data_IF_722316656582
#
_entry.id   IF_722316656582
#
_cell.length_a   1.000
_cell.length_b   1.000
_cell.length_c   1.000
_cell.angle_alpha   90.00
_cell.angle_beta   90.00
_cell.angle_gamma   90.00
#
_symmetry.space_group_name_H-M   'P 1'
#
loop_
_entity.id
_entity.type
_entity.pdbx_description
1 polymer ?
#
# COMPACT_ATOMS: atom_id res chain seq x y z
N UNK A 1 -12.76 23.45 10.11
CA UNK A 1 -12.99 22.51 11.41
C UNK A 1 -14.34 22.17 11.67
N UNK A 2 -14.64 20.75 11.25
CA UNK A 2 -15.85 19.99 11.60
C UNK A 2 -15.36 19.00 12.71
N UNK A 3 -15.75 19.60 13.26
CA UNK A 3 -15.64 18.86 14.74
C UNK A 3 -15.78 17.22 14.78
N UNK A 4 -14.92 16.05 14.66
CA UNK A 4 -15.76 14.38 14.83
C UNK A 4 -16.88 14.33 15.38
N UNK A 5 -17.99 13.74 15.23
CA UNK A 5 -19.16 13.88 16.06
C UNK A 5 -19.11 13.70 17.49
N UNK A 6 -18.36 12.38 17.72
CA UNK A 6 -17.48 11.59 18.48
C UNK A 6 -16.94 12.25 19.73
N UNK A 7 -17.49 11.55 20.72
CA UNK A 7 -16.77 11.92 22.24
C UNK A 7 -15.06 10.84 22.36
N UNK A 8 -14.17 11.34 22.71
CA UNK A 8 -12.86 10.87 23.02
C UNK A 8 -13.08 9.46 23.71
N UNK A 9 -13.90 9.74 24.67
CA UNK A 9 -14.45 8.24 25.71
C UNK A 9 -15.18 7.13 24.56
N UNK A 10 -16.16 7.96 23.61
CA UNK A 10 -16.53 6.43 22.44
C UNK A 10 -15.60 5.67 21.66
N UNK A 11 -14.21 6.87 21.35
CA UNK A 11 -13.02 6.51 20.68
C UNK A 11 -12.18 5.56 21.20
N UNK A 12 -12.21 5.84 22.78
CA UNK A 12 -11.12 4.89 23.59
C UNK A 12 -11.97 3.72 23.50
N UNK A 13 -12.89 3.84 23.86
CA UNK A 13 -13.80 2.27 24.23
C UNK A 13 -13.80 1.90 22.54
N UNK A 14 -13.66 2.23 21.32
CA UNK A 14 -13.97 1.41 20.06
C UNK A 14 -12.54 0.82 20.25
N UNK A 15 -11.79 1.61 20.26
CA UNK A 15 -9.79 1.26 20.01
C UNK A 15 -9.55 0.17 21.28
N UNK A 16 -10.17 0.39 22.17
CA UNK A 16 -9.95 -0.86 23.59
C UNK A 16 -10.33 -1.83 22.70
N UNK A 17 -11.91 -1.94 22.69
CA UNK A 17 -12.16 -3.83 21.92
C UNK A 17 -11.52 -3.81 20.50
N UNK A 18 -11.53 -2.78 19.28
CA UNK A 18 -10.54 -3.09 18.38
C UNK A 18 -9.18 -4.26 18.38
N UNK A 19 -8.42 -3.23 19.58
CA UNK A 19 -7.02 -3.83 20.14
C UNK A 19 -7.34 -5.30 20.87
N UNK A 20 -7.89 -5.37 21.80
CA UNK A 20 -8.36 -6.37 22.23
C UNK A 20 -8.46 -7.56 21.08
N UNK A 21 -9.49 -7.32 20.24
CA UNK A 21 -9.63 -8.43 19.03
C UNK A 21 -8.23 -8.86 18.63
N UNK A 22 -7.52 -7.86 18.40
CA UNK A 22 -6.15 -8.01 17.33
C UNK A 22 -4.95 -9.06 18.54
N UNK A 23 -5.15 -8.80 19.83
CA UNK A 23 -4.31 -9.19 20.77
C UNK A 23 -4.76 -10.61 20.93
N UNK A 24 -6.29 -10.50 21.30
CA UNK A 24 -6.90 -12.37 21.54
C UNK A 24 -6.46 -12.91 20.39
N UNK A 25 -6.65 -12.60 18.97
CA UNK A 25 -6.15 -13.39 17.57
C UNK A 25 -4.80 -13.50 17.75
N UNK A 26 -3.55 -13.00 18.09
CA UNK A 26 -2.30 -13.30 18.09
C UNK A 26 -1.99 -14.17 19.52
N UNK A 27 -2.84 -14.23 20.31
CA UNK A 27 -2.36 -14.84 21.45
C UNK A 27 -1.47 -13.86 22.74
N UNK A 28 -1.31 -12.15 22.65
CA UNK A 28 -0.95 -11.49 23.42
C UNK A 28 -1.61 -11.19 24.23
N UNK A 29 -0.44 -10.79 25.20
CA UNK A 29 -1.39 -9.93 26.47
C UNK A 29 -0.64 -9.41 27.24
N UNK A 30 -0.35 -7.54 26.49
CA UNK A 30 0.22 -6.62 26.81
C UNK A 30 0.05 -6.46 28.76
N UNK A 31 1.05 -5.94 29.30
CA UNK A 31 0.65 -5.29 30.57
C UNK A 31 0.14 -3.94 30.41
N UNK A 32 -0.80 -4.00 31.74
CA UNK A 32 -1.71 -2.89 32.00
C UNK A 32 -1.56 -1.05 31.29
N UNK A 33 -0.44 -1.35 31.66
CA UNK A 33 0.26 0.39 31.17
C UNK A 33 0.34 0.50 29.81
N UNK A 34 0.81 -0.83 29.41
CA UNK A 34 1.25 -0.75 27.93
C UNK A 34 -0.33 -0.43 26.99
N UNK A 35 -0.97 -1.54 27.80
CA UNK A 35 -2.31 -1.46 27.16
C UNK A 35 -3.16 0.17 26.88
N UNK A 36 -3.51 0.84 28.22
CA UNK A 36 -3.48 1.87 28.08
C UNK A 36 -2.92 2.90 26.92
N UNK A 37 -1.94 2.74 27.12
CA UNK A 37 -0.70 3.65 26.42
C UNK A 37 -1.32 3.27 24.63
N UNK A 38 -1.65 2.18 24.09
CA UNK A 38 -2.09 1.79 22.76
C UNK A 38 -3.33 1.59 22.25
N UNK A 39 -4.33 1.78 23.57
CA UNK A 39 -5.60 2.37 23.64
C UNK A 39 -5.63 3.89 22.87
N UNK A 40 -5.00 4.91 23.90
CA UNK A 40 -5.26 5.87 23.66
C UNK A 40 -4.64 6.95 22.21
N UNK A 41 -3.17 6.02 21.89
CA UNK A 41 -2.87 6.26 20.49
C UNK A 41 -3.68 5.99 19.56
N UNK A 42 -4.57 4.39 19.60
CA UNK A 42 -5.57 4.21 18.56
C UNK A 42 -6.63 4.97 18.77
N UNK A 43 -7.25 5.72 19.77
CA UNK A 43 -7.86 6.69 19.28
C UNK A 43 -7.92 7.52 18.98
N UNK A 44 -6.85 8.34 19.27
CA UNK A 44 -6.07 9.61 18.19
C UNK A 44 -5.99 9.25 16.88
N UNK A 45 -5.69 8.08 16.66
CA UNK A 45 -5.08 7.84 15.06
C UNK A 45 -7.01 7.79 14.63
N UNK A 46 -7.89 7.03 15.15
CA UNK A 46 -9.45 6.83 15.16
C UNK A 46 -10.08 7.98 14.54
N UNK A 47 -9.67 9.40 15.45
CA UNK A 47 -10.06 10.56 16.10
C UNK A 47 -9.60 11.38 14.04
N UNK A 48 -8.62 11.30 14.09
CA UNK A 48 -7.77 12.02 13.08
C UNK A 48 -8.25 11.52 11.74
N UNK A 49 -8.57 9.93 11.14
CA UNK A 49 -9.01 9.96 10.98
C UNK A 49 -10.71 9.87 10.10
N UNK A 50 -11.25 10.03 10.97
CA UNK A 50 -12.70 10.18 11.27
C UNK A 50 -12.69 11.69 10.47
N UNK A 51 -11.96 12.67 11.67
CA UNK A 51 -12.50 13.58 11.42
C UNK A 51 -11.63 14.14 9.61
N UNK A 52 -10.79 13.75 9.14
CA UNK A 52 -10.46 13.94 7.76
C UNK A 52 -11.29 13.05 6.81
N UNK A 53 -12.47 12.09 7.05
CA UNK A 53 -13.06 11.81 6.14
C UNK A 53 -12.95 10.48 5.57
N UNK A 54 -11.74 9.90 6.33
CA UNK A 54 -10.95 8.78 5.77
C UNK A 54 -11.90 7.68 5.72
N UNK A 55 -12.53 7.24 6.55
CA UNK A 55 -13.61 6.29 7.28
C UNK A 55 -14.53 6.22 6.03
N UNK A 56 -15.11 7.38 5.49
CA UNK A 56 -16.40 7.37 4.43
C UNK A 56 -15.37 6.78 3.22
N UNK A 57 -14.73 7.09 3.20
CA UNK A 57 -13.92 6.37 1.85
C UNK A 57 -13.76 5.00 1.46
N UNK A 58 -13.47 4.78 2.54
CA UNK A 58 -12.56 3.16 2.99
C UNK A 58 -13.67 1.98 4.16
N UNK A 59 -15.19 2.58 3.78
CA UNK A 59 -16.26 1.92 4.55
C UNK A 59 -17.23 1.73 2.83
N UNK A 60 -17.03 2.91 1.76
CA UNK A 60 -17.96 3.07 1.23
C UNK A 60 -19.55 3.66 1.66
N UNK A 61 -19.60 4.25 2.50
CA UNK A 61 -20.53 4.35 3.05
C UNK A 61 -21.23 6.13 3.32
N UNK A 62 -22.26 6.48 2.41
CA UNK A 62 -22.87 7.70 2.45
C UNK A 62 -23.51 7.85 4.03
N UNK A 63 -23.06 8.62 4.32
CA UNK A 63 -23.59 8.48 6.02
C UNK A 63 -23.10 9.44 6.74
N UNK A 64 -23.29 9.86 7.84
CA UNK A 64 -22.58 10.25 9.25
C UNK A 64 -22.17 8.85 10.05
N UNK A 65 -21.14 8.60 10.52
CA UNK A 65 -20.47 7.88 11.07
C UNK A 65 -21.54 7.46 12.78
N UNK A 66 -21.93 6.21 12.71
CA UNK A 66 -23.06 6.32 14.20
C UNK A 66 -21.93 5.52 14.82
N UNK A 67 -21.61 5.67 16.59
CA UNK A 67 -20.63 5.16 16.91
C UNK A 67 -20.81 3.07 17.41
N UNK A 68 -21.74 2.83 16.99
CA UNK A 68 -22.14 1.86 17.19
C UNK A 68 -21.98 0.85 16.20
N UNK A 69 -21.78 1.55 14.61
CA UNK A 69 -22.48 0.80 13.25
C UNK A 69 -21.37 -0.02 13.47
N UNK A 70 -21.77 -1.44 12.79
CA UNK A 70 -20.85 -2.88 12.36
C UNK A 70 -19.41 -1.89 11.42
N UNK A 71 -19.70 -1.68 10.54
CA UNK A 71 -19.00 -0.75 9.97
C UNK A 71 -17.72 0.22 10.06
N UNK A 72 -18.12 1.07 11.37
CA UNK A 72 -17.25 1.57 11.70
C UNK A 72 -15.64 0.56 12.89
N UNK A 73 -17.23 -0.02 13.29
CA UNK A 73 -16.02 -1.59 14.17
C UNK A 73 -14.92 -2.16 13.07
N UNK A 74 -15.43 -2.63 12.04
CA UNK A 74 -14.70 -3.00 10.91
C UNK A 74 -13.29 -2.06 10.81
N UNK A 75 -13.80 -0.78 10.38
CA UNK A 75 -12.81 0.24 10.06
C UNK A 75 -11.96 -0.10 11.27
N UNK A 76 -12.51 0.25 12.28
CA UNK A 76 -11.21 0.88 14.03
C UNK A 76 -10.68 -0.63 13.81
N UNK A 77 -11.02 -1.74 14.02
CA UNK A 77 -10.47 -3.38 13.89
C UNK A 77 -9.22 -3.57 12.62
N UNK A 78 -9.51 -2.72 11.51
CA UNK A 78 -8.77 -2.90 10.29
C UNK A 78 -7.33 -1.83 10.84
N UNK A 79 -7.85 -0.68 11.15
CA UNK A 79 -6.55 0.60 12.05
C UNK A 79 -5.74 -0.13 12.88
N UNK A 80 -6.45 -1.30 14.33
CA UNK A 80 -5.85 -1.74 15.04
C UNK A 80 -4.83 -2.87 14.41
N UNK A 81 -5.11 -3.63 13.51
CA UNK A 81 -4.50 -4.90 12.76
C UNK A 81 -3.26 -3.76 12.11
N UNK A 82 -3.47 -3.06 11.57
CA UNK A 82 -2.41 -2.43 10.73
C UNK A 82 -1.78 -1.76 11.98
N UNK A 83 -1.79 -0.45 12.95
CA UNK A 83 -0.83 -0.24 13.95
C UNK A 83 -0.39 -1.05 14.86
N UNK A 84 -0.67 -2.21 15.19
CA UNK A 84 -0.32 -3.07 15.75
C UNK A 84 1.00 -3.46 15.16
N UNK A 85 0.76 -4.22 13.65
CA UNK A 85 1.51 -5.18 12.47
C UNK A 85 2.97 -4.02 12.69
N UNK A 86 2.75 -1.94 12.53
CA UNK A 86 3.48 -1.44 11.81
C UNK A 86 4.04 -0.71 12.56
N UNK A 87 3.60 -0.30 14.14
CA UNK A 87 4.06 0.12 15.13
C UNK A 87 5.78 0.18 15.94
N UNK A 88 6.31 -0.97 15.19
CA UNK A 88 7.88 -1.09 15.50
C UNK A 88 8.77 -0.57 14.27
N UNK A 89 7.69 -0.64 12.93
CA UNK A 89 8.40 0.14 11.95
C UNK A 89 8.59 1.61 11.93
N UNK A 90 7.18 2.05 12.63
CA UNK A 90 6.55 3.18 12.69
C UNK A 90 7.87 4.60 14.07
N UNK A 91 8.04 3.18 15.18
CA UNK A 91 8.69 3.80 16.59
C UNK A 91 10.34 4.12 15.15
N UNK A 92 10.90 3.19 14.81
CA UNK A 92 12.54 3.09 14.26
C UNK A 92 12.45 4.15 13.06
N UNK A 93 11.65 5.01 12.29
CA UNK A 93 11.42 5.60 11.56
C UNK A 93 11.19 7.02 11.93
N UNK A 94 10.57 6.87 13.60
CA UNK A 94 10.24 8.75 13.96
C UNK A 94 11.86 8.75 14.56
N UNK A 95 12.20 7.36 15.15
CA UNK A 95 14.00 7.60 15.88
C UNK A 95 14.75 8.07 14.66
N UNK A 96 14.81 7.83 13.62
CA UNK A 96 15.62 8.39 12.50
C UNK A 96 16.53 7.69 12.26
N UNK A 97 15.81 5.95 12.12
CA UNK A 97 16.85 4.69 12.05
C UNK A 97 17.30 5.15 10.35
N UNK A 98 18.44 5.59 10.34
CA UNK A 98 19.11 5.73 8.67
C UNK A 98 18.95 4.70 7.75
N UNK A 99 18.90 3.12 8.28
CA UNK A 99 19.23 2.09 7.53
C UNK A 99 17.39 1.96 6.71
N UNK A 100 16.45 2.17 7.80
CA UNK A 100 15.11 2.30 7.63
C UNK A 100 14.56 2.86 6.21
N UNK A 101 15.48 4.21 6.51
CA UNK A 101 15.15 5.59 5.76
C UNK A 101 15.72 5.09 4.42
N UNK A 102 17.00 4.56 4.35
CA UNK A 102 17.56 4.33 2.99
C UNK A 102 16.73 3.22 2.20
N UNK A 103 16.44 2.01 2.74
CA UNK A 103 15.56 1.08 2.67
C UNK A 103 14.25 1.72 1.45
N UNK A 104 13.18 2.54 2.65
CA UNK A 104 12.23 2.99 1.96
C UNK A 104 12.68 3.88 0.43
N UNK A 105 13.55 4.74 0.84
CA UNK A 105 13.81 5.80 -0.18
C UNK A 105 14.37 4.57 -1.51
N UNK A 106 14.82 3.40 -1.39
CA UNK A 106 15.16 2.60 -2.24
C UNK A 106 13.98 1.82 -2.78
N UNK A 107 13.38 1.66 -2.07
CA UNK A 107 12.06 1.17 -2.69
C UNK A 107 11.08 2.05 -3.50
N UNK A 108 10.92 3.26 -3.09
CA UNK A 108 9.94 4.36 -3.74
C UNK A 108 11.16 5.01 -4.76
N UNK A 109 12.54 4.75 -4.70
CA UNK A 109 13.31 4.95 -6.12
C UNK A 109 12.99 4.21 -7.18
N UNK A 110 13.07 2.82 -7.11
CA UNK A 110 12.79 2.06 -8.03
C UNK A 110 11.06 2.01 -8.20
N UNK A 111 10.10 2.23 -7.45
CA UNK A 111 8.91 2.28 -7.82
C UNK A 111 8.60 3.46 -8.99
N UNK A 112 9.22 4.77 -8.42
CA UNK A 112 9.20 5.77 -9.17
C UNK A 112 9.52 5.60 -10.69
N UNK A 113 11.00 5.16 -10.83
CA UNK A 113 11.85 4.77 -12.12
C UNK A 113 10.81 3.96 -12.57
N UNK A 114 10.15 2.81 -12.32
CA UNK A 114 9.14 2.12 -13.37
C UNK A 114 7.69 2.99 -13.58
N UNK A 115 7.06 3.54 -12.38
CA UNK A 115 5.99 4.82 -13.18
C UNK A 115 6.36 5.58 -14.23
N UNK A 116 7.62 6.19 -13.87
CA UNK A 116 8.20 7.32 -15.28
C UNK A 116 8.87 6.65 -16.16
N UNK A 117 9.21 5.11 -16.57
CA UNK A 117 9.68 5.24 -17.28
C UNK A 117 8.84 4.06 -18.13
N UNK A 118 7.33 3.49 -17.63
CA UNK A 118 6.96 2.60 -18.36
C UNK A 118 5.14 3.41 -18.51
N UNK A 119 5.30 4.36 -17.97
CA UNK A 119 3.46 5.37 -17.62
C UNK A 119 4.26 6.99 -18.44
N UNK A 120 5.59 7.30 -18.29
CA UNK A 120 5.30 8.61 -18.63
C UNK A 120 6.47 8.36 -20.36
N UNK A 121 7.07 7.29 -20.13
CA UNK A 121 8.02 7.17 -21.29
C UNK A 121 9.67 7.81 -21.51
N UNK A 122 9.99 8.35 -20.00
CA UNK A 122 11.03 8.95 -19.90
C UNK A 122 12.53 7.92 -20.27
N UNK A 123 13.68 8.90 -21.10
CA UNK A 123 14.61 8.08 -21.23
C UNK A 123 15.40 7.54 -19.56
N UNK A 124 15.84 6.75 -20.14
CA UNK A 124 16.67 5.81 -18.80
C UNK A 124 17.78 7.20 -17.49
N UNK A 125 18.68 7.78 -18.15
CA UNK A 125 18.64 9.05 -17.35
C UNK A 125 18.13 9.80 -16.62
N UNK A 126 16.85 10.17 -17.54
CA UNK A 126 15.82 11.65 -17.40
C UNK A 126 15.17 10.54 -15.92
N UNK A 127 14.31 9.46 -16.14
CA UNK A 127 13.46 8.80 -15.36
C UNK A 127 14.54 8.00 -13.55
N UNK A 128 15.72 7.70 -13.81
CA UNK A 128 16.18 7.80 -12.53
C UNK A 128 16.77 9.47 -12.13
N UNK A 129 16.86 10.24 -12.80
CA UNK A 129 17.00 10.99 -12.18
C UNK A 129 15.63 11.63 -11.19
N UNK A 130 14.41 11.90 -12.26
CA UNK A 130 13.11 12.33 -11.53
C UNK A 130 13.24 11.55 -10.69
N UNK A 131 13.08 10.24 -10.57
CA UNK A 131 13.01 8.69 -9.40
C UNK A 131 13.49 9.12 -8.22
N UNK A 132 15.33 10.08 -8.25
CA UNK A 132 15.58 9.80 -7.09
C UNK A 132 15.20 11.39 -5.98
N UNK A 133 14.41 12.10 -7.09
CA UNK A 133 14.10 13.42 -6.65
C UNK A 133 12.55 13.37 -5.90
N UNK A 134 11.44 12.42 -6.22
CA UNK A 134 10.54 11.90 -6.38
C UNK A 134 10.75 11.66 -5.17
N UNK A 135 11.52 10.33 -5.13
CA UNK A 135 11.61 9.49 -3.73
C UNK A 135 12.24 10.03 -2.38
N UNK A 136 13.29 11.24 -2.94
CA UNK A 136 13.85 12.21 -1.69
C UNK A 136 12.21 13.10 -1.44
N UNK A 137 11.64 13.54 -2.04
CA UNK A 137 9.96 14.40 -1.77
C UNK A 137 9.23 13.38 -0.76
N UNK A 138 8.84 12.35 -1.18
CA UNK A 138 8.12 11.31 -0.73
C UNK A 138 8.42 11.40 0.46
N UNK A 139 9.42 10.53 0.74
CA UNK A 139 10.38 10.53 2.35
C UNK A 139 10.23 11.90 2.84
N UNK A 140 10.09 12.51 2.91
CA UNK A 140 10.07 14.03 3.78
C UNK A 140 8.46 14.16 3.28
N UNK A 141 7.89 13.83 2.93
CA UNK A 141 6.20 14.15 3.45
C UNK A 141 6.12 12.99 4.03
N UNK A 142 6.72 11.70 3.97
CA UNK A 142 6.32 10.59 5.08
C UNK A 142 6.88 10.81 6.62
N UNK A 143 8.27 11.42 6.45
CA UNK A 143 8.51 11.98 7.57
C UNK A 143 7.95 12.94 8.38
N UNK A 144 7.01 14.19 7.62
CA UNK A 144 5.97 14.82 8.17
C UNK A 144 4.64 14.87 7.98
N UNK A 145 4.41 13.77 7.69
CA UNK A 145 2.99 13.13 7.29
C UNK A 145 2.84 12.30 8.52
N UNK A 146 1.58 11.88 9.03
CA UNK A 146 0.33 11.05 9.99
C UNK A 146 0.34 10.00 9.03
N UNK A 147 0.65 8.96 9.15
CA UNK A 147 0.45 7.56 8.46
C UNK A 147 -1.10 6.98 9.13
N UNK A 148 -1.88 6.64 8.41
CA UNK A 148 -3.57 6.92 8.79
C UNK A 148 -3.84 5.10 9.30
N UNK A 149 -2.46 4.25 9.13
CA UNK A 149 -2.78 2.96 9.50
C UNK A 149 -4.14 2.32 9.02
N UNK A 150 -5.12 3.17 7.80
CA UNK A 150 -5.91 2.19 7.62
C UNK A 150 -5.83 1.52 6.21
N UNK A 151 -4.90 1.56 5.78
CA UNK A 151 -4.20 0.93 4.76
C UNK A 151 -2.60 0.10 5.36
N UNK A 152 -2.05 -0.52 4.69
CA UNK A 152 -0.50 -0.65 4.88
C UNK A 152 0.51 -0.16 4.69
N UNK A 153 1.67 0.27 5.47
CA UNK A 153 2.24 1.26 5.37
C UNK A 153 3.16 1.53 4.05
N UNK A 154 3.17 0.70 3.33
CA UNK A 154 3.73 0.27 2.24
C UNK A 154 2.94 0.82 0.76
N UNK A 155 1.52 0.51 1.10
CA UNK A 155 0.45 1.62 -0.15
C UNK A 155 0.38 2.79 0.28
N UNK A 156 0.34 3.18 1.34
CA UNK A 156 0.18 4.48 1.85
C UNK A 156 1.72 5.71 1.52
N UNK A 157 2.63 4.90 1.57
CA UNK A 157 3.72 5.36 0.89
C UNK A 157 4.07 5.63 -0.54
N UNK A 158 3.63 4.73 -1.11
CA UNK A 158 3.36 4.28 -2.56
C UNK A 158 2.56 5.66 -3.26
N UNK A 159 1.75 6.05 -2.68
CA UNK A 159 0.26 6.58 -2.43
C UNK A 159 0.97 8.38 -2.54
N UNK A 160 1.59 8.60 -1.62
CA UNK A 160 2.41 9.81 -1.01
C UNK A 160 3.50 9.82 -2.54
N UNK A 161 3.96 8.87 -3.13
CA UNK A 161 4.81 8.70 -3.90
C UNK A 161 4.37 9.47 -5.31
N UNK A 162 3.29 8.62 -5.55
CA UNK A 162 2.38 9.25 -6.73
C UNK A 162 1.81 10.09 -6.49
N UNK A 163 1.38 10.94 -5.67
CA UNK A 163 0.85 11.77 -5.46
C UNK A 163 1.95 13.17 -5.83
N UNK A 164 3.43 12.86 -5.30
CA UNK A 164 4.24 13.69 -6.10
C UNK A 164 4.85 13.83 -7.21
N UNK A 165 4.89 12.47 -7.96
CA UNK A 165 5.17 12.22 -9.42
C UNK A 165 3.54 13.11 -10.64
N UNK A 166 3.00 12.88 -9.98
CA UNK A 166 1.27 13.49 -11.02
C UNK A 166 1.53 14.43 -9.98
N UNK A 167 1.84 15.45 -9.34
CA UNK A 167 2.10 16.83 -9.23
C UNK A 167 3.13 17.46 -10.31
N UNK A 168 4.54 16.95 -10.00
CA UNK A 168 5.23 17.28 -10.78
C UNK A 168 5.10 16.85 -12.20
N UNK A 169 4.83 15.97 -12.54
CA UNK A 169 4.32 15.57 -13.90
C UNK A 169 3.35 16.29 -14.81
N UNK A 170 2.21 15.82 -13.92
CA UNK A 170 0.94 16.56 -14.24
C UNK A 170 1.40 18.06 -14.38
N UNK A 171 1.20 18.85 -13.74
CA UNK A 171 2.28 20.10 -13.86
C UNK A 171 2.65 20.24 -15.21
N UNK A 172 4.15 19.38 -15.62
CA UNK A 172 4.51 19.64 -16.28
C UNK A 172 4.03 19.44 -18.03
N UNK A 173 2.77 19.03 -18.13
CA UNK A 173 2.43 19.07 -19.01
C UNK A 173 1.77 19.87 -19.36
N UNK A 174 1.39 20.92 -18.38
CA UNK A 174 0.11 22.29 -18.51
C UNK A 174 0.94 23.56 -18.89
N UNK A 175 2.45 23.33 -18.46
CA UNK A 175 3.56 24.27 -18.36
C UNK A 175 3.88 24.76 -19.14
N UNK A 176 3.62 23.68 -20.99
CA UNK A 176 3.69 23.87 -22.08
C UNK A 176 3.01 24.70 -23.01
N UNK A 177 1.83 24.84 -22.10
CA UNK A 177 0.49 25.80 -22.85
C UNK A 177 0.68 27.19 -21.70
N UNK A 178 1.03 27.25 -20.34
CA UNK A 178 0.99 28.23 -19.42
C UNK A 178 2.64 29.00 -19.21
N UNK A 179 2.94 29.65 -20.29
CA UNK A 179 4.27 30.41 -19.97
C UNK A 179 4.00 31.57 -18.08
N UNK A 180 4.05 30.86 -17.42
CA UNK A 180 4.58 31.95 -16.14
C UNK A 180 4.82 30.56 -14.82
N UNK A 181 6.23 31.11 -14.47
CA UNK A 181 6.68 30.61 -13.16
C UNK A 181 5.48 30.93 -11.99
N UNK A 182 5.11 30.14 -11.68
CA UNK A 182 4.79 30.07 -9.67
C UNK A 182 5.58 29.92 -8.84
N UNK A 183 6.18 30.25 -8.08
CA UNK A 183 7.15 29.81 -7.12
C UNK A 183 6.16 29.04 -6.29
N UNK A 184 6.39 27.67 -5.54
CA UNK A 184 5.98 27.13 -4.51
C UNK A 184 5.57 27.94 -3.32
N UNK A 185 4.49 27.50 -3.01
CA UNK A 185 3.53 28.21 -2.15
C UNK A 185 4.14 27.92 -0.75
N UNK A 186 4.38 28.55 0.24
CA UNK A 186 5.15 28.09 1.58
C UNK A 186 4.56 27.19 2.41
N UNK A 187 5.49 26.20 3.18
CA UNK A 187 4.94 24.95 3.86
C UNK A 187 4.06 25.49 4.94
N UNK A 188 3.15 26.06 5.30
CA UNK A 188 2.19 26.43 6.06
C UNK A 188 1.09 25.24 6.26
N UNK A 189 1.07 24.52 7.07
CA UNK A 189 0.72 23.08 7.29
C UNK A 189 -1.26 22.98 7.32
N UNK A 190 -1.18 23.25 6.22
CA UNK A 190 -2.36 23.35 5.44
C UNK A 190 -2.38 21.74 5.01
N UNK A 191 -3.18 20.88 5.79
CA UNK A 191 -3.24 19.51 5.48
C UNK A 191 -3.65 19.18 4.42
N UNK A 192 -2.82 18.57 3.52
CA UNK A 192 -2.99 17.96 2.10
C UNK A 192 -5.03 17.71 1.31
N UNK A 193 -5.85 18.86 1.28
CA UNK A 193 -6.53 18.67 0.62
C UNK A 193 -5.86 17.96 -0.90
N UNK A 194 -6.21 16.57 -0.53
CA UNK A 194 -6.23 15.70 -1.73
C UNK A 194 -7.21 16.17 -2.71
N UNK A 195 -6.39 16.62 -4.07
CA UNK A 195 -7.07 16.41 -5.04
C UNK A 195 -7.79 15.66 -5.29
N UNK A 196 -9.33 15.72 -4.83
CA UNK A 196 -10.56 14.80 -5.17
C UNK A 196 -11.82 14.42 -6.77
N UNK A 197 -10.88 15.43 -7.54
CA UNK A 197 -11.83 16.04 -8.53
C UNK A 197 -10.60 15.05 -10.22
N UNK A 198 -9.91 14.16 -9.56
CA UNK A 198 -9.46 13.25 -10.87
C UNK A 198 -9.46 11.65 -10.58
N UNK A 199 -10.38 11.29 -10.63
CA UNK A 199 -11.30 10.15 -10.75
C UNK A 199 -10.83 9.09 -11.06
N UNK A 200 -10.04 8.15 -9.82
CA UNK A 200 -10.23 6.78 -9.91
C UNK A 200 -10.10 5.15 -10.79
N UNK A 201 -9.24 5.52 -11.56
CA UNK A 201 -9.42 4.59 -12.72
C UNK A 201 -7.89 3.89 -12.51
N UNK A 202 -6.63 4.11 -11.66
CA UNK A 202 -5.79 2.97 -12.07
C UNK A 202 -5.24 2.77 -10.54
N UNK A 203 -5.69 3.60 -9.64
CA UNK A 203 -4.97 3.31 -8.26
C UNK A 203 -4.78 2.30 -7.64
N UNK A 204 -6.18 1.82 -7.27
CA UNK A 204 -7.15 0.53 -6.75
C UNK A 204 -6.01 -0.45 -6.85
N UNK A 205 -5.98 -1.13 -8.52
CA UNK A 205 -5.75 -1.76 -9.11
C UNK A 205 -4.05 -1.89 -9.29
N UNK A 206 -3.32 -0.77 -9.20
CA UNK A 206 -1.87 -0.48 -9.18
C UNK A 206 -1.57 -1.50 -7.94
N UNK A 207 -1.99 -0.80 -6.23
CA UNK A 207 -1.64 -1.51 -5.52
C UNK A 207 -2.29 -2.84 -4.82
N UNK A 208 -3.60 -3.04 -5.45
CA UNK A 208 -3.64 -4.81 -5.32
C UNK A 208 -2.83 -5.73 -6.12
N UNK A 209 -2.47 -5.05 -7.61
CA UNK A 209 -1.53 -6.21 -8.09
C UNK A 209 0.04 -6.12 -7.41
N UNK A 210 0.32 -5.37 -6.24
CA UNK A 210 1.55 -5.48 -5.60
C UNK A 210 1.44 -6.56 -4.68
N UNK A 211 0.24 -6.21 -3.68
CA UNK A 211 0.12 -7.16 -2.98
C UNK A 211 -0.08 -8.83 -3.36
N UNK A 212 -1.02 -8.59 -4.57
CA UNK A 212 -1.48 -9.85 -5.05
C UNK A 212 -0.27 -10.34 -6.03
N UNK A 213 1.01 -9.64 -6.85
CA UNK A 213 2.06 -10.06 -6.85
C UNK A 213 2.74 -10.76 -5.64
N UNK A 214 3.30 -10.16 -4.76
CA UNK A 214 4.24 -10.73 -3.82
C UNK A 214 3.12 -12.10 -3.25
N UNK A 215 1.61 -12.11 -3.24
CA UNK A 215 1.29 -13.17 -2.54
C UNK A 215 1.57 -14.42 -3.74
N UNK A 216 1.18 -14.02 -5.35
CA UNK A 216 1.44 -14.66 -6.11
C UNK A 216 3.10 -15.52 -6.46
N UNK A 217 3.93 -14.30 -6.13
CA UNK A 217 5.63 -14.59 -6.13
C UNK A 217 6.02 -15.68 -4.89
N UNK A 218 5.28 -15.81 -3.42
CA UNK A 218 5.65 -16.57 -2.71
C UNK A 218 4.19 -18.21 -2.82
N UNK A 219 3.36 -17.99 -3.40
CA UNK A 219 2.61 -18.96 -3.83
C UNK A 219 3.18 -20.06 -5.19
N UNK A 220 4.17 -19.06 -5.83
CA UNK A 220 5.46 -20.08 -7.03
C UNK A 220 6.38 -20.01 -6.38
N UNK A 221 6.95 -19.53 -5.20
CA UNK A 221 7.77 -20.39 -4.68
C UNK A 221 7.34 -21.70 -3.94
N UNK A 222 6.31 -21.98 -3.21
CA UNK A 222 5.56 -22.92 -2.81
C UNK A 222 5.46 -23.88 -3.70
N UNK A 223 5.57 -23.96 -4.82
CA UNK A 223 5.53 -24.93 -5.87
C UNK A 223 6.44 -25.72 -5.37
N UNK A 224 5.99 -27.46 -5.26
CA UNK A 224 6.63 -28.93 -5.06
C UNK A 224 7.89 -28.74 -6.01
N UNK A 225 7.68 -28.54 -7.39
CA UNK A 225 8.71 -28.67 -8.28
C UNK A 225 9.33 -27.30 -8.69
N UNK A 226 10.59 -27.02 -8.71
CA UNK A 226 11.36 -26.35 -9.36
C UNK A 226 11.44 -26.02 -11.00
N UNK A 227 10.78 -27.15 -11.88
CA UNK A 227 10.67 -26.80 -12.87
C UNK A 227 9.06 -26.21 -13.05
N UNK A 228 7.94 -26.60 -12.06
CA UNK A 228 6.72 -25.82 -12.46
C UNK A 228 7.07 -24.66 -12.15
N UNK A 229 7.74 -24.00 -11.26
CA UNK A 229 8.16 -22.65 -10.41
C UNK A 229 8.42 -22.24 -11.94
N UNK A 230 9.72 -22.58 -12.63
CA UNK A 230 10.51 -21.67 -14.07
C UNK A 230 9.35 -21.83 -15.23
N UNK A 231 8.49 -22.74 -15.44
CA UNK A 231 7.48 -22.69 -16.48
C UNK A 231 6.71 -21.30 -16.18
N UNK A 232 6.10 -21.40 -15.14
CA UNK A 232 5.32 -20.26 -15.19
C UNK A 232 5.92 -19.05 -14.74
N UNK A 233 7.24 -18.82 -14.36
CA UNK A 233 8.04 -17.81 -14.56
C UNK A 233 8.44 -17.29 -15.67
N UNK A 234 8.18 -18.15 -16.92
CA UNK A 234 8.83 -17.86 -17.94
C UNK A 234 7.68 -17.58 -19.11
N UNK A 235 6.05 -18.42 -18.95
CA UNK A 235 5.15 -17.96 -19.21
C UNK A 235 4.85 -16.09 -19.02
N UNK A 236 4.65 -16.12 -17.69
CA UNK A 236 3.65 -14.87 -17.41
C UNK A 236 5.07 -13.93 -17.21
N UNK A 237 6.15 -14.19 -16.44
CA UNK A 237 6.96 -12.72 -16.86
C UNK A 237 7.45 -12.09 -17.69
N UNK A 238 7.86 -13.67 -18.58
CA UNK A 238 8.76 -13.21 -19.90
C UNK A 238 7.83 -13.27 -21.50
N UNK A 239 6.84 -14.19 -21.22
CA UNK A 239 5.67 -14.17 -22.17
C UNK A 239 5.69 -14.96 -23.14
N UNK A 240 7.20 -15.99 -22.62
CA UNK A 240 7.57 -17.40 -23.72
C UNK A 240 6.64 -18.41 -24.02
N UNK A 241 6.14 -18.20 -25.11
CA UNK A 241 6.07 -19.66 -25.72
C UNK A 241 6.24 -20.75 -24.95
N UNK A 242 5.32 -21.69 -24.88
CA UNK A 242 5.82 -23.54 -24.72
C UNK A 242 7.04 -24.12 -25.09
N UNK A 243 6.85 -23.79 -26.65
CA UNK A 243 8.06 -24.21 -27.64
C UNK A 243 8.99 -23.93 -27.25
N UNK A 244 9.34 -22.64 -26.85
CA UNK A 244 10.22 -21.94 -26.54
C UNK A 244 10.53 -22.35 -24.83
N UNK A 245 10.35 -22.61 -24.22
CA UNK A 245 10.34 -22.79 -22.94
C UNK A 245 10.38 -24.40 -22.64
N UNK A 246 10.04 -25.07 -23.72
CA UNK A 246 10.28 -26.70 -23.87
C UNK A 246 11.82 -26.75 -24.26
N UNK A 247 12.47 -25.89 -25.37
CA UNK A 247 13.91 -25.71 -25.60
C UNK A 247 14.71 -24.98 -24.51
N UNK A 248 14.48 -24.01 -23.80
CA UNK A 248 15.68 -23.76 -22.56
C UNK A 248 15.21 -24.75 -21.53
N UNK A 249 13.98 -25.49 -21.65
CA UNK A 249 14.64 -26.35 -20.32
C UNK A 249 14.75 -28.36 -20.40
N UNK A 250 15.01 -28.05 -22.04
CA UNK A 250 15.51 -29.48 -22.62
C UNK A 250 14.12 -30.67 -22.10
N UNK A 251 13.25 -29.92 -22.39
CA UNK A 251 11.80 -30.86 -22.41
C UNK A 251 11.06 -30.80 -23.87
N UNK A 252 10.17 -31.89 -23.83
CA UNK A 252 8.69 -31.36 -25.36
C UNK A 252 8.01 -30.30 -24.99
N UNK A 253 7.64 -29.87 -25.74
CA UNK A 253 6.11 -28.79 -25.64
C UNK A 253 4.94 -29.94 -24.89
N UNK A 254 4.80 -30.93 -24.74
CA UNK A 254 3.71 -31.44 -24.20
C UNK A 254 3.86 -31.44 -22.64
N UNK A 255 5.54 -32.01 -22.56
CA UNK A 255 5.66 -31.88 -20.84
C UNK A 255 5.54 -30.57 -20.61
N UNK A 256 6.18 -29.21 -20.84
CA UNK A 256 6.00 -28.06 -20.85
C UNK A 256 4.31 -27.48 -20.56
N UNK A 257 3.73 -27.78 -21.28
CA UNK A 257 1.81 -27.93 -21.28
C UNK A 257 1.80 -28.81 -20.03
N UNK A 258 1.81 -29.91 -19.81
CA UNK A 258 1.65 -30.98 -18.55
C UNK A 258 1.49 -30.10 -17.23
N UNK A 259 3.08 -29.49 -17.37
CA UNK A 259 3.68 -28.81 -15.97
C UNK A 259 2.97 -27.08 -15.79
N UNK A 260 2.65 -26.68 -17.03
CA UNK A 260 2.19 -25.51 -16.68
C UNK A 260 0.19 -25.84 -15.92
N UNK A 261 -0.25 -26.78 -16.61
CA UNK A 261 -1.49 -26.74 -16.13
C UNK A 261 -1.41 -27.61 -14.46
N UNK A 262 -0.61 -28.21 -14.31
CA UNK A 262 -0.20 -28.95 -12.93
C UNK A 262 0.69 -27.59 -12.46
N UNK A 263 1.13 -26.89 -12.53
CA UNK A 263 1.48 -25.58 -11.52
C UNK A 263 0.44 -24.81 -11.16
N UNK A 264 -0.43 -24.50 -12.54
CA UNK A 264 -1.49 -23.62 -12.09
C UNK A 264 -2.64 -24.18 -11.46
N UNK A 265 -3.00 -25.44 -11.44
CA UNK A 265 -3.42 -25.94 -10.31
C UNK A 265 -3.41 -26.15 -9.16
N UNK A 266 -1.94 -26.39 -8.69
CA UNK A 266 -1.12 -26.07 -7.46
C UNK A 266 -1.35 -24.85 -6.96
N UNK A 267 -1.38 -24.33 -7.67
CA UNK A 267 -1.13 -22.64 -7.61
C UNK A 267 -3.05 -21.85 -7.20
N UNK A 268 -3.62 -22.24 -7.70
CA UNK A 268 -5.23 -21.96 -7.42
C UNK A 268 -5.75 -22.96 -5.63
N UNK A 269 -4.88 -24.20 -6.10
CA UNK A 269 -4.72 -24.35 -4.20
C UNK A 269 -4.33 -23.56 -3.60
N UNK A 270 -3.55 -23.30 -3.41
CA UNK A 270 -1.96 -22.39 -2.58
C UNK A 270 -3.15 -20.99 -2.33
N UNK A 271 -3.81 -20.43 -3.22
CA UNK A 271 -4.21 -19.52 -3.24
C UNK A 271 -5.75 -19.64 -2.58
N UNK A 272 -6.48 -20.39 -2.50
CA UNK A 272 -7.67 -19.92 -2.22
C UNK A 272 -8.08 -20.09 -1.30
N UNK A 273 -7.50 -19.89 -0.19
CA UNK A 273 -7.24 -19.28 1.01
C UNK A 273 -7.56 -17.85 1.22
N UNK A 274 -6.72 -17.32 0.35
CA UNK A 274 -6.14 -15.82 -0.02
C UNK A 274 -7.22 -15.42 -1.11
N UNK A 275 -8.33 -16.06 -1.80
CA UNK A 275 -9.07 -15.97 -2.75
C UNK A 275 -10.06 -14.14 -2.32
N UNK A 276 -10.10 -13.94 -1.38
CA UNK A 276 -10.88 -12.68 -0.73
C UNK A 276 -9.41 -11.67 -1.41
N UNK A 277 -8.44 -11.81 -1.87
CA UNK A 277 -7.84 -10.50 -2.36
C UNK A 277 -7.57 -11.09 -3.94
N UNK A 278 -8.18 -11.25 -4.46
CA UNK A 278 -8.24 -11.60 -5.72
C UNK A 278 -9.88 -11.69 -6.48
N UNK A 279 -10.51 -11.50 -5.61
CA UNK A 279 -11.93 -10.82 -5.57
C UNK A 279 -12.27 -9.16 -6.00
N UNK A 280 -12.78 -9.05 -7.27
CA UNK A 280 -13.45 -7.82 -7.62
C UNK A 280 -14.20 -6.68 -6.98
#
# INVERSE_FOLDING_TARGET
MSLSPFDHSELVLLGARALEWVWDGDGIRPPKQEREIHIETLADILQTNLSNGRWRHAARVDGAARPNSPELQRYAVRVATHYWAERERMARLAARDWDLWEELHGQLLKSAYHVLRDHFGLSHPVAYERANDYAQESCELIFRGRYPFDVPFHAWATRVLLNCIHAGEGRSTDLLDRGTFVEPAPADAQEFELIDEMCWFESEQSLWRWEVREVLWDAIQQLASPAQQQVIIQDFWYGQSSTEIAQELGKTPQAVYNLRHQALASLKAILEPQRYLFAP
#
